data_IF_617637160291
#
_entry.id   IF_617637160291
#
_cell.length_a   1.000
_cell.length_b   1.000
_cell.length_c   1.000
_cell.angle_alpha   90.00
_cell.angle_beta   90.00
_cell.angle_gamma   90.00
#
_symmetry.space_group_name_H-M   'P 1'
#
loop_
_entity.id
_entity.type
_entity.pdbx_description
1 polymer ?
#
# COMPACT_ATOMS: atom_id res chain seq x y z
N UNK A 1 -27.60 -8.94 1.79
CA UNK A 1 -28.11 -7.68 1.09
C UNK A 1 -27.86 -7.93 -0.79
N UNK A 2 -29.18 -8.04 -1.43
CA UNK A 2 -28.99 -8.05 -2.71
C UNK A 2 -27.71 -7.85 -3.46
N UNK A 3 -27.17 -8.64 -4.46
CA UNK A 3 -26.26 -7.41 -5.35
C UNK A 3 -27.50 -7.33 -6.31
N UNK A 4 -27.26 -5.98 -7.25
CA UNK A 4 -27.69 -6.30 -9.06
C UNK A 4 -27.28 -7.92 -9.74
N UNK A 5 -27.94 -7.88 -10.70
CA UNK A 5 -27.59 -9.14 -11.33
C UNK A 5 -26.23 -8.84 -11.88
N UNK A 6 -25.63 -7.93 -12.66
CA UNK A 6 -24.34 -7.78 -13.54
C UNK A 6 -23.46 -7.83 -12.34
N UNK A 7 -23.58 -7.50 -11.16
CA UNK A 7 -22.74 -7.17 -10.03
C UNK A 7 -22.62 -8.91 -9.31
N UNK A 8 -23.16 -9.50 -9.20
CA UNK A 8 -23.48 -10.91 -8.95
C UNK A 8 -23.01 -11.03 -9.75
N UNK A 9 -23.07 -11.47 -11.21
CA UNK A 9 -22.16 -12.11 -12.36
C UNK A 9 -20.80 -12.13 -12.17
N UNK A 10 -20.41 -10.66 -11.63
CA UNK A 10 -18.72 -10.36 -11.92
C UNK A 10 -18.21 -11.03 -10.48
N UNK A 11 -19.52 -10.87 -9.18
CA UNK A 11 -18.94 -11.48 -8.16
C UNK A 11 -18.36 -12.88 -8.39
N UNK A 12 -19.34 -13.60 -9.04
CA UNK A 12 -19.15 -15.51 -9.32
C UNK A 12 -17.85 -15.77 -10.12
N UNK A 13 -17.39 -14.95 -10.96
CA UNK A 13 -16.87 -15.04 -11.80
C UNK A 13 -15.37 -14.95 -11.07
N UNK A 14 -15.41 -13.95 -10.50
CA UNK A 14 -14.07 -14.02 -9.45
C UNK A 14 -14.09 -14.71 -8.29
N UNK A 15 -15.23 -14.85 -7.51
CA UNK A 15 -14.70 -16.42 -6.36
C UNK A 15 -14.35 -17.32 -6.64
N UNK A 16 -14.79 -17.84 -8.39
CA UNK A 16 -14.03 -18.84 -8.76
C UNK A 16 -12.94 -19.13 -9.27
N UNK A 17 -12.28 -17.79 -9.65
CA UNK A 17 -10.96 -17.95 -9.85
C UNK A 17 -10.25 -18.00 -8.48
N UNK A 18 -10.58 -17.46 -7.38
CA UNK A 18 -9.98 -17.39 -6.07
C UNK A 18 -10.44 -18.52 -5.51
N UNK A 19 -10.95 -19.36 -5.74
CA UNK A 19 -11.84 -20.85 -4.60
C UNK A 19 -12.40 -20.24 -3.59
N UNK A 20 -13.22 -19.36 -3.81
CA UNK A 20 -13.89 -18.89 -2.36
C UNK A 20 -15.18 -18.99 -2.77
N UNK A 21 -16.27 -19.16 -1.83
CA UNK A 21 -17.50 -19.05 -2.08
C UNK A 21 -17.94 -17.23 -1.95
N UNK A 22 -18.94 -17.06 -3.04
CA UNK A 22 -19.24 -15.63 -3.51
C UNK A 22 -19.09 -14.83 -1.65
N UNK A 23 -19.78 -14.96 -0.15
CA UNK A 23 -20.03 -14.54 0.64
C UNK A 23 -18.76 -14.24 1.20
N UNK A 24 -17.90 -15.26 0.90
CA UNK A 24 -16.05 -14.72 1.91
C UNK A 24 -15.49 -14.08 0.56
N UNK A 25 -15.59 -14.23 -0.62
CA UNK A 25 -15.41 -13.49 -1.73
C UNK A 25 -15.14 -12.18 -1.32
N UNK A 26 -16.51 -11.81 -1.09
CA UNK A 26 -17.14 -10.57 -1.03
C UNK A 26 -16.89 -9.59 0.47
N UNK A 27 -16.38 -10.59 1.62
CA UNK A 27 -15.79 -10.24 2.89
C UNK A 27 -14.92 -9.51 2.55
N UNK A 28 -14.27 -10.58 2.02
CA UNK A 28 -12.66 -9.64 1.66
C UNK A 28 -12.44 -8.86 0.91
N UNK A 29 -13.30 -8.92 -0.18
CA UNK A 29 -12.91 -7.73 -1.60
C UNK A 29 -13.28 -6.49 -0.70
N UNK A 30 -14.55 -6.46 0.42
CA UNK A 30 -14.75 -5.45 1.19
C UNK A 30 -13.83 -4.59 2.01
N UNK A 31 -13.26 -5.81 3.09
CA UNK A 31 -12.28 -5.76 3.82
C UNK A 31 -11.00 -5.43 3.08
N UNK A 32 -10.39 -5.66 2.28
CA UNK A 32 -9.29 -4.99 0.88
C UNK A 32 -9.72 -3.64 1.12
N UNK A 33 -10.95 -3.03 -0.15
CA UNK A 33 -10.97 -1.81 -0.68
C UNK A 33 -10.90 -0.98 0.98
N UNK A 34 -11.91 -1.17 2.29
CA UNK A 34 -11.72 -0.74 3.36
C UNK A 34 -10.40 -0.50 3.53
N UNK A 35 -9.19 -1.19 3.73
CA UNK A 35 -7.97 -1.32 4.07
C UNK A 35 -7.05 -0.21 3.27
N UNK A 36 -7.22 -0.75 1.98
CA UNK A 36 -6.63 0.36 0.95
C UNK A 36 -6.90 2.03 0.84
N UNK A 37 -8.11 2.16 1.10
CA UNK A 37 -8.83 3.21 1.54
C UNK A 37 -8.28 3.91 2.71
N UNK A 38 -8.32 3.40 3.62
CA UNK A 38 -7.82 4.02 5.41
C UNK A 38 -5.95 3.90 5.08
N UNK A 39 -5.23 3.47 4.12
CA UNK A 39 -4.29 3.62 3.94
C UNK A 39 -3.75 4.90 3.22
N UNK A 40 -4.79 4.09 2.08
CA UNK A 40 -4.29 6.58 1.30
C UNK A 40 -4.72 6.91 2.31
N UNK A 41 -5.45 7.67 2.49
CA UNK A 41 -5.87 8.78 3.39
C UNK A 41 -5.03 8.92 4.64
N UNK A 42 -4.16 7.57 5.16
CA UNK A 42 -3.18 7.88 6.37
C UNK A 42 -2.07 8.59 5.66
N UNK A 43 -1.82 7.59 4.33
CA UNK A 43 -0.24 8.45 3.62
C UNK A 43 -0.68 10.26 3.08
N UNK A 44 -2.20 10.48 3.20
CA UNK A 44 -2.44 11.78 2.41
C UNK A 44 -2.11 12.77 3.54
N UNK A 45 -2.48 12.46 4.84
CA UNK A 45 -2.57 12.71 6.12
C UNK A 45 -0.75 13.16 6.67
N UNK A 46 0.07 11.94 6.32
CA UNK A 46 1.31 11.80 6.48
C UNK A 46 2.27 12.77 5.43
N UNK A 47 1.79 12.82 4.32
CA UNK A 47 2.56 13.45 3.27
C UNK A 47 2.27 15.06 3.65
N UNK A 48 0.84 15.65 4.32
CA UNK A 48 0.27 16.63 4.20
C UNK A 48 1.45 17.49 5.48
N UNK A 49 1.61 16.45 6.84
CA UNK A 49 2.10 16.65 7.45
C UNK A 49 4.15 16.88 7.56
N UNK A 50 4.37 16.46 6.23
CA UNK A 50 5.60 16.18 6.22
C UNK A 50 6.44 17.49 6.02
N UNK A 51 7.76 17.74 6.36
CA UNK A 51 8.60 18.88 5.94
C UNK A 51 9.74 18.34 5.45
N UNK A 52 9.47 18.50 3.88
CA UNK A 52 10.30 18.22 2.94
C UNK A 52 11.64 19.03 3.02
N UNK A 53 11.51 19.83 3.07
CA UNK A 53 13.22 20.74 3.64
C UNK A 53 13.52 20.62 4.64
N UNK A 54 13.19 19.89 5.21
CA UNK A 54 13.65 19.59 6.46
C UNK A 54 14.81 18.15 6.58
N UNK A 55 13.99 17.06 5.67
CA UNK A 55 14.24 16.04 5.47
C UNK A 55 15.05 16.18 4.53
N UNK A 56 15.13 16.96 3.17
CA UNK A 56 16.39 17.22 2.55
C UNK A 56 17.66 18.09 3.01
N UNK A 57 17.20 18.58 3.61
CA UNK A 57 18.65 19.17 4.75
C UNK A 57 19.02 17.90 5.65
N UNK A 58 18.69 17.18 5.74
CA UNK A 58 18.99 15.55 6.40
C UNK A 58 20.03 14.77 5.66
N UNK A 59 19.13 14.72 4.49
CA UNK A 59 19.86 13.70 3.73
C UNK A 59 21.04 14.05 2.39
N UNK A 60 20.76 15.58 2.59
CA UNK A 60 22.20 16.42 2.23
C UNK A 60 23.13 16.74 2.84
N UNK A 61 22.96 16.22 4.16
CA UNK A 61 24.20 16.86 5.25
C UNK A 61 25.26 15.87 5.05
N UNK A 62 26.54 16.16 4.51
CA UNK A 62 27.72 15.95 4.56
C UNK A 62 28.24 15.08 6.28
N UNK A 63 28.71 13.88 6.23
CA UNK A 63 28.74 13.99 7.32
C UNK A 63 30.01 12.81 7.22
N UNK A 64 31.25 12.94 8.57
CA UNK A 64 32.62 12.66 8.17
C UNK A 64 33.01 10.52 8.18
N UNK A 65 31.62 10.38 8.67
CA UNK A 65 31.06 8.71 9.18
C UNK A 65 30.80 8.00 7.31
N UNK A 66 31.77 7.27 7.10
CA UNK A 66 31.18 6.31 6.38
C UNK A 66 30.04 5.49 6.86
N UNK A 67 29.15 5.06 5.90
CA UNK A 67 28.30 3.92 6.35
C UNK A 67 28.54 2.68 6.76
N UNK A 68 28.04 2.03 7.27
CA UNK A 68 28.70 0.80 8.06
C UNK A 68 28.32 -0.39 7.21
N UNK A 69 29.05 -1.63 7.68
CA UNK A 69 28.67 -2.29 6.48
C UNK A 69 27.58 -3.10 5.32
N UNK A 70 26.73 -2.99 6.42
CA UNK A 70 25.21 -3.10 6.48
C UNK A 70 24.18 -2.20 6.13
N UNK A 71 24.54 -0.75 5.84
CA UNK A 71 24.14 0.07 5.29
C UNK A 71 24.55 0.37 4.02
N UNK A 72 25.56 0.16 3.84
CA UNK A 72 25.75 0.03 2.25
C UNK A 72 25.35 -0.31 1.22
N UNK A 73 25.15 1.05 0.42
CA UNK A 73 24.55 0.35 -1.12
C UNK A 73 24.99 -0.49 -2.17
N UNK A 74 24.56 -1.47 -2.27
CA UNK A 74 24.77 -2.29 -3.23
C UNK A 74 25.59 -1.84 -4.44
N UNK A 75 26.65 -1.94 -4.93
CA UNK A 75 27.68 -1.97 -6.18
C UNK A 75 26.59 -1.75 -7.43
N UNK A 76 25.68 -2.89 -7.63
CA UNK A 76 24.80 -2.46 -8.91
C UNK A 76 23.77 -1.48 -8.87
N UNK A 77 23.34 -0.80 -7.50
CA UNK A 77 22.26 -0.24 -7.21
C UNK A 77 22.54 1.23 -7.25
N UNK A 78 24.13 1.66 -7.36
CA UNK A 78 24.66 2.87 -6.82
C UNK A 78 24.69 3.84 -8.16
#
# INVERSE_FOLDING_TARGET
MGLPTSSRNAVDRLAERKHAGDNQFIAIAVAEKILALATADEFERRAAAAEFDAFDRIMSRKTDEPSVEADRLDPDLA
#
